data_IF_829521357695
#
_entry.id   IF_829521357695
#
_cell.length_a   1.000
_cell.length_b   1.000
_cell.length_c   1.000
_cell.angle_alpha   90.00
_cell.angle_beta   90.00
_cell.angle_gamma   90.00
#
_symmetry.space_group_name_H-M   'P 1'
#
loop_
_entity.id
_entity.type
_entity.pdbx_description
1 polymer ?
#
# COMPACT_ATOMS: atom_id res chain seq x y z
N UNK A 1 55.01 52.23 -9.87
CA UNK A 1 55.04 51.21 -9.36
C UNK A 1 53.76 51.20 -8.30
N UNK A 2 52.91 50.28 -8.25
CA UNK A 2 51.95 50.32 -7.02
C UNK A 2 51.89 48.92 -6.05
N UNK A 3 51.60 49.47 -5.13
CA UNK A 3 51.71 48.18 -4.34
C UNK A 3 50.55 47.04 -3.81
N UNK A 4 51.14 45.93 -3.72
CA UNK A 4 50.14 44.74 -3.50
C UNK A 4 48.88 44.88 -2.56
N UNK A 5 48.30 44.18 -2.80
CA UNK A 5 46.66 44.11 -2.25
C UNK A 5 46.84 43.35 -1.20
N UNK A 6 45.89 43.34 0.02
CA UNK A 6 46.23 43.02 1.10
C UNK A 6 45.14 41.18 0.96
N UNK A 7 45.51 40.15 1.54
CA UNK A 7 44.57 38.81 1.34
C UNK A 7 43.58 39.29 2.67
N UNK A 8 42.34 38.80 2.64
CA UNK A 8 41.59 38.65 4.15
C UNK A 8 42.01 37.51 4.80
N UNK A 9 42.16 37.31 5.79
CA UNK A 9 42.63 36.43 7.41
C UNK A 9 41.34 35.08 7.09
N UNK A 10 41.37 33.91 7.09
CA UNK A 10 40.34 33.66 7.12
C UNK A 10 40.32 32.81 8.62
N UNK A 11 39.56 32.97 9.28
CA UNK A 11 39.13 32.57 10.66
C UNK A 11 38.56 31.10 10.46
N UNK A 12 39.62 30.25 10.85
CA UNK A 12 38.99 28.83 11.61
C UNK A 12 38.10 29.16 12.44
N UNK A 13 36.81 28.82 12.22
CA UNK A 13 35.81 28.44 12.98
C UNK A 13 36.07 26.39 13.59
N UNK A 14 36.73 26.57 14.41
CA UNK A 14 36.26 25.28 14.98
C UNK A 14 34.86 24.17 14.85
N UNK A 15 34.12 23.17 13.88
CA UNK A 15 33.46 22.71 14.07
C UNK A 15 33.11 22.31 15.22
N UNK A 16 32.80 21.93 16.55
CA UNK A 16 32.34 21.71 17.31
C UNK A 16 31.07 20.45 16.95
N UNK A 17 31.25 18.73 16.88
CA UNK A 17 30.52 17.83 16.48
C UNK A 17 28.97 18.13 17.18
N UNK A 18 28.23 18.27 15.96
CA UNK A 18 27.18 18.58 16.08
C UNK A 18 26.35 17.22 16.98
N UNK A 19 25.91 17.45 17.77
CA UNK A 19 24.84 16.67 18.49
C UNK A 19 23.05 16.56 17.58
N UNK A 20 23.44 15.92 16.80
CA UNK A 20 22.13 16.23 15.63
C UNK A 20 21.71 14.66 15.27
N UNK A 21 20.53 13.85 15.03
CA UNK A 21 20.06 13.04 14.70
C UNK A 21 19.82 11.91 15.24
N UNK A 22 19.44 11.58 16.69
CA UNK A 22 19.22 9.85 16.52
C UNK A 22 17.49 10.48 16.73
N UNK A 23 17.17 11.07 16.02
CA UNK A 23 15.77 10.47 15.14
C UNK A 23 15.11 9.58 14.87
N UNK A 24 15.14 8.51 15.85
CA UNK A 24 14.48 7.12 15.45
C UNK A 24 13.66 6.79 14.39
N UNK A 25 13.36 5.58 14.14
CA UNK A 25 12.80 5.09 12.92
C UNK A 25 11.42 4.87 13.73
N UNK A 26 11.45 4.61 15.35
CA UNK A 26 10.34 4.52 16.24
C UNK A 26 9.42 5.67 16.05
N UNK A 27 10.12 6.67 16.41
CA UNK A 27 9.22 8.27 16.09
C UNK A 27 8.66 8.34 15.01
N UNK A 28 9.02 7.89 13.93
CA UNK A 28 8.08 7.64 12.34
C UNK A 28 6.64 6.80 12.44
N UNK A 29 7.05 5.54 13.01
CA UNK A 29 5.89 4.85 12.93
C UNK A 29 5.29 5.27 14.27
N UNK A 30 5.67 5.80 15.32
CA UNK A 30 4.53 6.82 15.95
C UNK A 30 3.83 7.72 15.53
N UNK A 31 4.52 8.65 14.93
CA UNK A 31 4.02 9.90 14.75
C UNK A 31 3.50 9.41 13.25
N UNK A 32 3.39 8.20 12.34
CA UNK A 32 2.07 8.10 11.07
C UNK A 32 0.90 7.80 11.92
N UNK A 33 0.49 7.90 13.19
CA UNK A 33 -0.72 7.71 13.66
C UNK A 33 -1.68 9.04 14.03
N UNK A 34 -0.58 10.32 13.72
CA UNK A 34 -1.23 11.38 13.87
C UNK A 34 -1.12 12.05 13.32
N UNK A 35 -0.88 11.81 11.88
CA UNK A 35 -0.22 12.74 10.84
C UNK A 35 -0.26 12.03 9.71
N UNK A 36 -1.57 11.88 9.11
CA UNK A 36 -2.06 11.82 7.69
C UNK A 36 -2.21 13.43 7.06
N UNK A 37 -1.46 13.32 6.33
CA UNK A 37 -1.18 14.58 5.58
C UNK A 37 -2.32 15.07 5.43
N UNK A 38 -2.94 16.36 5.19
CA UNK A 38 -4.50 17.26 5.33
C UNK A 38 -4.66 16.95 3.87
N UNK A 39 -5.14 15.90 3.21
CA UNK A 39 -6.22 15.83 2.29
C UNK A 39 -7.17 16.22 2.00
N UNK A 40 -7.96 17.25 1.24
CA UNK A 40 -9.77 17.96 1.75
C UNK A 40 -10.47 16.26 1.96
N UNK A 41 -10.63 16.98 3.58
CA UNK A 41 -10.78 15.65 4.63
C UNK A 41 -12.37 16.02 4.25
N UNK A 42 -13.07 14.88 3.35
CA UNK A 42 -14.26 14.88 2.94
C UNK A 42 -14.78 14.20 4.98
N UNK A 43 -16.19 14.77 5.30
CA UNK A 43 -15.93 14.72 6.67
C UNK A 43 -15.95 13.13 6.60
N UNK A 44 -15.74 12.95 7.83
CA UNK A 44 -15.46 11.63 8.60
C UNK A 44 -16.84 10.70 8.32
N UNK A 45 -17.81 11.81 8.60
CA UNK A 45 -19.05 11.08 8.82
C UNK A 45 -19.45 10.42 7.26
N UNK A 46 -19.36 10.85 6.20
CA UNK A 46 -20.46 10.71 4.84
C UNK A 46 -19.28 9.16 4.65
N UNK A 47 -18.12 9.27 4.82
CA UNK A 47 -17.28 7.72 4.96
C UNK A 47 -17.80 5.75 5.72
N UNK A 48 -17.84 6.49 6.90
CA UNK A 48 -18.46 5.67 7.73
C UNK A 48 -20.10 5.40 7.67
N UNK A 49 -20.40 6.32 6.81
CA UNK A 49 -21.99 5.82 5.83
C UNK A 49 -21.84 4.55 5.01
N UNK A 50 -20.65 4.51 4.47
CA UNK A 50 -20.58 3.49 3.31
C UNK A 50 -19.94 1.81 4.24
N UNK A 51 -19.84 1.73 5.45
CA UNK A 51 -19.56 0.67 6.08
C UNK A 51 -20.32 -0.25 6.02
N UNK A 52 -20.31 -1.51 5.52
CA UNK A 52 -21.09 -2.79 5.83
C UNK A 52 -19.87 -3.61 6.48
N UNK A 53 -20.19 -4.92 7.46
CA UNK A 53 -19.40 -5.90 7.78
C UNK A 53 -20.24 -7.07 7.46
N UNK A 54 -18.86 -7.98 7.11
CA UNK A 54 -19.33 -9.13 5.97
C UNK A 54 -18.54 -10.62 7.52
N UNK A 55 -19.56 -11.36 7.74
CA UNK A 55 -18.78 -12.34 8.25
C UNK A 55 -18.23 -13.61 7.20
N UNK A 56 -17.17 -13.75 7.42
CA UNK A 56 -16.24 -15.20 7.29
C UNK A 56 -16.26 -16.02 7.63
N UNK A 57 -16.48 -17.50 7.37
CA UNK A 57 -16.64 -18.44 8.05
C UNK A 57 -15.37 -19.20 7.71
N UNK A 58 -15.22 -20.33 8.23
CA UNK A 58 -14.41 -21.72 8.43
C UNK A 58 -13.46 -21.30 6.95
N UNK A 59 -11.68 -20.96 7.28
CA UNK A 59 -10.75 -21.27 8.46
C UNK A 59 -11.06 -19.76 9.12
N UNK A 60 -11.30 -18.94 9.01
CA UNK A 60 -10.60 -17.93 9.34
C UNK A 60 -11.56 -16.95 10.62
N UNK A 61 -12.87 -17.70 10.73
CA UNK A 61 -14.17 -17.63 11.53
C UNK A 61 -14.09 -16.02 12.45
N UNK A 62 -14.15 -14.81 10.90
CA UNK A 62 -14.05 -13.48 11.43
C UNK A 62 -14.85 -12.87 10.79
N UNK A 63 -15.47 -11.76 11.35
CA UNK A 63 -15.92 -9.85 10.80
C UNK A 63 -14.72 -9.61 10.35
N UNK A 64 -15.33 -9.05 8.74
CA UNK A 64 -14.48 -7.86 8.19
C UNK A 64 -15.78 -6.83 8.21
N UNK A 65 -14.87 -5.75 8.10
CA UNK A 65 -15.52 -4.42 8.00
C UNK A 65 -15.04 -3.76 6.67
N UNK A 66 -15.73 -2.87 6.03
CA UNK A 66 -15.57 -2.65 4.72
C UNK A 66 -16.53 -1.59 4.31
N UNK A 67 -15.85 -0.44 3.44
CA UNK A 67 -16.14 0.58 3.32
C UNK A 67 -16.65 0.09 1.77
N UNK A 68 -17.60 0.61 1.19
CA UNK A 68 -18.25 0.36 -0.36
C UNK A 68 -18.32 1.50 -1.19
N UNK A 69 -19.06 1.41 -2.82
CA UNK A 69 -18.65 2.79 -3.11
C UNK A 69 -18.66 2.02 -4.74
N UNK A 70 -19.78 2.94 -5.76
CA UNK A 70 -20.17 2.48 -6.80
C UNK A 70 -21.20 1.29 -7.38
N UNK A 71 -21.13 1.15 -8.34
CA UNK A 71 -22.28 0.14 -8.66
C UNK A 71 -21.90 -1.17 -8.23
N UNK A 72 -22.83 -1.99 -7.74
CA UNK A 72 -22.30 -3.30 -7.06
C UNK A 72 -21.75 -4.21 -7.88
N UNK A 73 -22.55 -4.57 -8.98
CA UNK A 73 -22.06 -5.24 -10.52
C UNK A 73 -20.93 -4.79 -11.56
N UNK A 74 -20.54 -3.62 -11.00
CA UNK A 74 -19.35 -3.25 -12.11
C UNK A 74 -17.99 -3.67 -11.95
N UNK A 75 -16.99 -3.81 -12.43
CA UNK A 75 -15.58 -3.87 -12.74
C UNK A 75 -15.19 -3.87 -11.05
N UNK A 76 -14.27 -4.03 -10.57
CA UNK A 76 -14.19 -4.51 -9.01
C UNK A 76 -12.59 -3.66 -8.75
N UNK A 77 -12.44 -2.67 -8.08
CA UNK A 77 -11.45 -1.91 -7.67
C UNK A 77 -11.16 -2.76 -5.85
N UNK A 78 -10.55 -3.46 -5.78
CA UNK A 78 -10.15 -3.75 -4.21
C UNK A 78 -8.90 -2.98 -3.79
N UNK A 79 -8.94 -2.22 -2.39
CA UNK A 79 -8.28 -1.29 -1.82
C UNK A 79 -8.33 -1.96 -0.38
N UNK A 80 -6.37 -2.42 -0.46
CA UNK A 80 -5.86 -3.02 0.71
C UNK A 80 -4.51 -1.81 1.15
N UNK A 81 -5.01 -1.51 2.30
CA UNK A 81 -4.42 -0.45 3.40
C UNK A 81 -2.87 -1.04 4.11
N UNK A 82 -2.26 -0.72 4.18
CA UNK A 82 -0.83 -0.82 4.93
C UNK A 82 -0.92 -1.30 6.29
N UNK A 83 0.38 -0.93 7.14
CA UNK A 83 -0.02 -1.16 8.28
C UNK A 83 0.95 0.11 9.34
N UNK A 84 0.34 1.06 10.57
CA UNK A 84 -0.74 0.39 10.88
C UNK A 84 -1.82 1.37 9.59
N UNK A 85 -2.87 0.97 9.61
CA UNK A 85 -4.33 1.42 8.54
C UNK A 85 -5.74 0.84 9.17
N UNK A 86 -6.39 1.52 8.16
CA UNK A 86 -8.05 1.03 7.73
C UNK A 86 -8.52 1.38 6.56
N UNK A 87 -9.75 1.27 6.30
CA UNK A 87 -10.28 1.16 5.02
C UNK A 87 -10.64 2.63 4.98
N UNK A 88 -10.24 3.43 5.80
CA UNK A 88 -11.15 4.62 6.20
C UNK A 88 -9.43 5.77 5.15
N UNK A 89 -8.21 5.44 5.30
CA UNK A 89 -7.53 5.79 4.50
C UNK A 89 -7.65 5.59 3.21
N UNK A 90 -8.53 5.34 2.85
CA UNK A 90 -9.30 5.34 0.90
C UNK A 90 -10.24 6.02 0.84
N UNK A 91 -10.16 7.34 1.84
CA UNK A 91 -11.64 7.98 1.57
C UNK A 91 -11.86 9.03 0.55
N UNK A 92 -11.30 9.54 0.51
CA UNK A 92 -10.86 9.92 -0.95
C UNK A 92 -11.49 9.26 -2.33
N UNK A 93 -10.75 7.90 -2.40
CA UNK A 93 -11.30 6.84 -3.41
C UNK A 93 -12.65 6.60 -3.24
N UNK A 94 -12.78 6.35 -2.28
CA UNK A 94 -14.55 5.77 -2.10
C UNK A 94 -15.28 7.12 -1.82
N UNK A 95 -15.12 8.14 -1.72
CA UNK A 95 -16.00 9.55 -1.79
C UNK A 95 -15.90 9.42 -3.43
N UNK A 96 -15.09 9.87 -4.07
CA UNK A 96 -15.02 9.61 -5.60
C UNK A 96 -14.82 8.63 -6.38
N UNK A 97 -15.35 7.86 -6.07
CA UNK A 97 -14.68 6.24 -6.89
C UNK A 97 -14.50 7.17 -8.09
N UNK A 98 -13.82 6.59 -9.08
CA UNK A 98 -13.73 6.08 -10.79
C UNK A 98 -14.92 5.98 -11.62
N UNK A 99 -15.18 6.73 -12.24
CA UNK A 99 -16.77 5.99 -12.89
C UNK A 99 -16.74 4.63 -13.61
N UNK A 100 -17.66 3.91 -13.31
CA UNK A 100 -17.95 2.52 -13.82
C UNK A 100 -17.42 1.33 -12.97
N UNK A 101 -17.03 1.98 -11.74
CA UNK A 101 -16.23 0.83 -10.93
C UNK A 101 -17.08 0.93 -9.59
N UNK A 102 -16.55 -0.51 -8.97
CA UNK A 102 -17.13 -0.87 -7.65
C UNK A 102 -15.81 -0.40 -6.91
N UNK A 103 -16.11 0.47 -6.10
CA UNK A 103 -14.81 0.59 -5.06
C UNK A 103 -14.98 -0.62 -4.25
N UNK A 104 -13.83 -1.05 -3.42
CA UNK A 104 -14.35 -2.08 -2.05
C UNK A 104 -12.76 -1.64 -1.45
N UNK A 105 -13.12 -0.72 0.32
CA UNK A 105 -11.79 -1.08 0.79
C UNK A 105 -12.09 -1.95 2.25
N UNK A 106 -10.95 -2.54 2.48
CA UNK A 106 -11.48 -3.67 3.69
C UNK A 106 -10.55 -3.02 4.96
N UNK A 107 -10.85 -3.29 6.22
CA UNK A 107 -10.08 -3.21 7.12
C UNK A 107 -9.46 -4.41 7.29
N UNK A 108 -8.19 -4.69 7.39
CA UNK A 108 -7.79 -5.98 7.02
C UNK A 108 -7.48 -6.99 8.51
N UNK A 109 -8.09 -8.16 8.35
CA UNK A 109 -7.96 -8.50 9.43
C UNK A 109 -7.07 -8.33 10.84
N UNK A 110 -7.70 -7.61 11.91
CA UNK A 110 -6.77 -7.20 13.01
C UNK A 110 -6.47 -5.73 13.11
N UNK A 111 -7.30 -5.15 12.00
CA UNK A 111 -6.99 -3.74 12.03
C UNK A 111 -8.89 -2.93 12.01
N UNK A 112 -8.65 -1.54 11.51
CA UNK A 112 -9.71 -0.89 12.04
C UNK A 112 -10.90 -1.61 12.63
N UNK A 113 -11.98 -2.06 12.54
CA UNK A 113 -12.93 -2.74 12.71
C UNK A 113 -13.16 -3.42 12.47
N UNK A 114 -12.20 -4.79 11.79
CA UNK A 114 -12.73 -6.14 11.48
C UNK A 114 -11.94 -6.59 12.60
N UNK A 115 -11.83 -8.11 12.88
CA UNK A 115 -11.76 -8.87 13.74
C UNK A 115 -10.69 -9.51 13.27
N UNK A 116 -9.99 -10.44 14.13
CA UNK A 116 -9.51 -10.30 15.34
C UNK A 116 -9.51 -9.43 16.28
N UNK A 117 -9.40 -9.17 17.61
CA UNK A 117 -8.80 -8.13 17.93
C UNK A 117 -6.94 -7.92 18.66
N UNK A 118 -6.46 -9.51 18.70
CA UNK A 118 -5.30 -9.12 17.91
C UNK A 118 -4.28 -9.16 16.70
N UNK A 119 -3.70 -9.31 16.52
CA UNK A 119 -3.02 -9.64 14.93
C UNK A 119 -3.06 -10.55 14.23
N UNK A 120 -3.41 -10.70 12.73
CA UNK A 120 -3.39 -12.10 12.00
C UNK A 120 -1.85 -11.93 11.17
N UNK A 121 -0.41 -12.09 11.49
CA UNK A 121 0.62 -11.66 11.03
C UNK A 121 0.53 -12.34 9.32
N UNK A 122 0.14 -13.41 9.41
CA UNK A 122 0.52 -14.24 7.75
C UNK A 122 0.00 -13.68 6.78
N UNK A 123 0.50 -13.98 5.98
CA UNK A 123 0.03 -13.09 4.53
C UNK A 123 -0.84 -14.30 3.72
N UNK A 124 -0.57 -15.41 4.00
CA UNK A 124 -1.53 -16.43 3.93
C UNK A 124 -2.79 -15.71 4.15
N UNK A 125 -3.45 -15.97 5.32
CA UNK A 125 -5.12 -15.73 5.74
C UNK A 125 -5.36 -14.19 5.68
N UNK A 126 -4.27 -13.50 5.69
CA UNK A 126 -4.83 -12.00 5.50
C UNK A 126 -5.05 -11.88 3.85
N UNK A 127 -4.55 -12.87 2.78
CA UNK A 127 -4.28 -12.70 1.28
C UNK A 127 -6.17 -14.02 1.31
N UNK A 128 -6.51 -14.86 2.46
CA UNK A 128 -7.70 -15.58 2.06
C UNK A 128 -8.38 -14.76 2.65
N UNK A 129 -8.90 -13.57 3.41
CA UNK A 129 -9.75 -12.64 3.68
C UNK A 129 -10.15 -11.66 2.72
N UNK A 130 -8.94 -11.32 1.94
CA UNK A 130 -9.30 -10.42 0.63
C UNK A 130 -9.70 -11.60 -0.36
N UNK A 131 -9.50 -12.67 -0.41
CA UNK A 131 -9.83 -13.24 -1.79
C UNK A 131 -11.44 -13.82 -1.59
N UNK A 132 -11.83 -14.16 -0.34
CA UNK A 132 -13.15 -14.25 0.31
C UNK A 132 -13.92 -13.02 -0.23
N UNK A 133 -13.75 -11.79 -0.65
CA UNK A 133 -14.32 -10.73 -1.29
C UNK A 133 -14.36 -10.69 -2.86
N UNK A 134 -13.28 -11.02 -3.80
CA UNK A 134 -13.65 -11.68 -4.99
C UNK A 134 -14.75 -12.14 -5.51
N UNK A 135 -15.57 -11.74 -6.30
CA UNK A 135 -16.72 -11.79 -7.56
C UNK A 135 -16.11 -13.26 -8.07
N UNK A 136 -17.04 -13.93 -7.64
CA UNK A 136 -17.69 -15.36 -8.67
C UNK A 136 -18.07 -15.25 -10.30
N UNK A 137 -18.74 -14.10 -11.00
CA UNK A 137 -19.17 -13.77 -12.16
C UNK A 137 -18.30 -13.37 -13.21
N UNK A 138 -16.88 -13.73 -12.86
CA UNK A 138 -15.91 -13.36 -13.78
C UNK A 138 -15.50 -12.04 -14.46
N UNK A 139 -15.92 -10.79 -13.73
CA UNK A 139 -16.19 -9.46 -13.99
C UNK A 139 -14.56 -8.86 -13.40
N UNK A 140 -13.88 -8.40 -14.08
CA UNK A 140 -12.37 -7.95 -14.10
C UNK A 140 -12.32 -7.54 -12.85
N UNK A 141 -11.12 -8.12 -11.72
CA UNK A 141 -11.26 -7.22 -10.69
C UNK A 141 -9.03 -6.46 -10.85
N UNK A 142 -9.49 -5.26 -10.16
CA UNK A 142 -8.13 -5.15 -9.62
C UNK A 142 -7.47 -4.87 -8.19
N UNK A 143 -6.43 -5.18 -8.26
CA UNK A 143 -6.62 -5.31 -6.67
C UNK A 143 -5.02 -4.01 -6.31
N UNK A 144 -5.67 -3.09 -5.31
CA UNK A 144 -5.11 -2.36 -4.96
C UNK A 144 -4.03 -2.07 -3.78
N UNK A 145 -2.44 -2.40 -3.44
CA UNK A 145 -2.38 -2.06 -2.13
C UNK A 145 -0.96 -1.48 -1.93
N UNK A 146 -1.55 -0.71 -0.88
CA UNK A 146 -0.04 0.06 -0.72
C UNK A 146 0.68 -0.31 0.73
N UNK A 147 2.23 -0.71 0.75
CA UNK A 147 3.01 -0.59 1.97
C UNK A 147 2.85 -2.11 2.17
N UNK A 148 2.66 -2.63 3.34
CA UNK A 148 2.39 -3.92 3.62
C UNK A 148 0.94 -4.31 3.27
N UNK A 149 0.04 -3.58 2.42
CA UNK A 149 -1.09 -4.43 2.13
C UNK A 149 -0.28 -4.57 0.46
N UNK A 150 0.66 -4.11 -0.66
CA UNK A 150 1.51 -4.67 -1.13
C UNK A 150 1.66 -6.15 -1.31
N UNK A 151 2.29 -6.77 -0.12
CA UNK A 151 2.48 -7.87 -0.05
C UNK A 151 0.65 -9.12 -0.37
N UNK A 152 0.14 -8.70 0.66
CA UNK A 152 -1.36 -9.06 0.45
C UNK A 152 -1.71 -9.08 -0.73
N UNK A 153 -1.67 -8.52 -1.42
CA UNK A 153 -2.42 -8.45 -2.87
C UNK A 153 -1.50 -9.31 -3.88
N UNK A 154 -0.23 -9.01 -3.42
CA UNK A 154 0.39 -10.18 -4.30
C UNK A 154 0.52 -11.40 -4.35
N UNK A 155 -0.04 -11.81 -3.07
CA UNK A 155 -0.43 -13.41 -2.38
C UNK A 155 -1.70 -14.07 -3.13
N UNK A 156 -2.77 -12.76 -3.11
CA UNK A 156 -3.86 -13.19 -3.51
C UNK A 156 -3.90 -13.26 -5.09
N UNK A 157 -2.96 -12.49 -5.74
CA UNK A 157 -2.43 -12.70 -7.22
C UNK A 157 -2.15 -14.25 -7.77
N UNK A 158 -0.90 -14.14 -6.35
CA UNK A 158 0.03 -15.52 -6.82
C UNK A 158 -1.24 -16.62 -6.78
N UNK A 159 -2.08 -16.42 -5.47
CA UNK A 159 -3.10 -17.66 -5.26
C UNK A 159 -4.02 -17.62 -6.36
N UNK A 160 -4.50 -16.82 -6.83
CA UNK A 160 -5.65 -16.74 -7.64
C UNK A 160 -5.33 -16.11 -9.00
N UNK A 161 -4.07 -16.81 -9.67
CA UNK A 161 -3.50 -15.84 -11.30
C UNK A 161 -4.63 -15.84 -12.66
N UNK A 162 -5.93 -16.64 -12.28
CA UNK A 162 -6.78 -16.11 -13.19
C UNK A 162 -8.00 -15.65 -12.78
N UNK A 163 -7.77 -15.14 -11.43
CA UNK A 163 -9.22 -14.09 -10.63
C UNK A 163 -8.81 -12.41 -11.07
N UNK A 164 -7.74 -12.41 -11.24
CA UNK A 164 -7.09 -11.09 -11.15
C UNK A 164 -6.64 -10.31 -12.10
N UNK A 165 -7.42 -9.34 -13.02
CA UNK A 165 -7.01 -8.69 -14.28
C UNK A 165 -6.21 -7.53 -13.88
N UNK A 166 -6.14 -7.30 -13.03
CA UNK A 166 -4.99 -6.33 -12.58
C UNK A 166 -4.55 -5.78 -11.07
N UNK A 167 -3.01 -5.36 -11.59
CA UNK A 167 -2.22 -5.35 -10.00
C UNK A 167 -1.62 -3.99 -9.92
N UNK A 168 -2.13 -3.41 -8.61
CA UNK A 168 -1.20 -1.91 -8.29
C UNK A 168 -0.40 -2.46 -7.10
N UNK A 169 0.79 -2.35 -7.07
CA UNK A 169 1.93 -2.01 -6.31
C UNK A 169 2.11 -0.52 -5.99
N UNK A 170 1.80 -0.19 -4.46
CA UNK A 170 1.71 1.15 -4.32
C UNK A 170 2.71 1.42 -2.74
N UNK A 171 3.58 1.81 -3.35
CA UNK A 171 5.16 2.03 -1.98
C UNK A 171 5.00 0.56 -1.54
N UNK A 172 4.99 -0.50 -2.30
CA UNK A 172 5.05 -2.31 -1.81
C UNK A 172 6.38 -2.46 -1.02
N UNK A 173 5.96 -3.13 0.03
CA UNK A 173 7.49 -3.24 1.14
C UNK A 173 6.81 -4.99 0.68
N UNK A 174 7.75 -5.30 -0.73
CA UNK A 174 8.09 -7.02 -1.17
C UNK A 174 9.59 -7.33 -1.13
N UNK A 175 10.18 -7.00 -0.79
CA UNK A 175 11.89 -7.59 -0.67
C UNK A 175 12.18 -7.23 0.96
N UNK A 176 12.27 -9.11 1.15
CA UNK A 176 12.55 -9.24 2.34
C UNK A 176 13.80 -8.89 3.08
N UNK A 177 14.94 -8.27 1.95
CA UNK A 177 16.48 -8.46 2.45
C UNK A 177 16.23 -6.36 2.63
N UNK A 178 15.13 -5.85 2.86
CA UNK A 178 14.65 -4.60 3.06
C UNK A 178 14.32 -4.24 4.30
N UNK A 179 13.80 -5.55 4.70
CA UNK A 179 12.89 -5.48 5.99
C UNK A 179 13.98 -6.03 7.48
N UNK A 180 14.03 -4.84 8.13
CA UNK A 180 14.81 -5.20 9.39
C UNK A 180 14.16 -4.32 10.30
N UNK A 181 14.00 -5.16 11.85
CA UNK A 181 13.37 -4.93 12.79
C UNK A 181 14.40 -4.25 13.84
N UNK A 182 13.68 -3.10 13.91
CA UNK A 182 14.33 -2.04 15.30
C UNK A 182 14.15 -2.76 16.29
N UNK A 183 15.02 -2.45 17.31
CA UNK A 183 15.00 -2.79 18.28
C UNK A 183 14.40 -2.22 19.24
N UNK A 184 13.91 -1.14 19.43
CA UNK A 184 12.28 -0.67 20.17
C UNK A 184 10.79 -1.76 19.15
N UNK A 185 10.96 -2.37 18.06
CA UNK A 185 10.05 -3.32 18.10
C UNK A 185 9.95 -4.57 18.65
N UNK A 186 10.86 -4.93 18.92
CA UNK A 186 11.02 -5.77 20.16
C UNK A 186 10.66 -5.61 21.65
N UNK A 187 11.01 -4.46 22.08
CA UNK A 187 10.24 -3.61 23.23
C UNK A 187 8.77 -3.51 23.09
N UNK A 188 8.26 -3.23 22.19
CA UNK A 188 6.95 -2.98 22.30
C UNK A 188 6.21 -4.39 22.09
N UNK A 189 6.77 -5.42 21.80
CA UNK A 189 6.46 -6.85 22.07
C UNK A 189 6.53 -7.75 23.55
N UNK A 190 7.51 -6.65 24.03
CA UNK A 190 7.23 -7.40 25.72
C UNK A 190 6.13 -7.34 26.51
N UNK A 191 5.48 -8.24 27.12
CA UNK A 191 4.31 -8.68 27.42
C UNK A 191 3.56 -7.36 28.29
N UNK A 192 4.60 -6.68 29.19
CA UNK A 192 4.04 -5.55 30.25
C UNK A 192 3.83 -4.04 29.18
N UNK A 193 4.93 -4.29 28.03
CA UNK A 193 4.78 -2.81 27.11
C UNK A 193 3.57 -2.78 25.99
N UNK A 194 3.45 -4.00 25.61
CA UNK A 194 1.98 -4.97 24.93
C UNK A 194 1.08 -4.35 25.35
N UNK A 195 0.55 -4.55 26.18
CA UNK A 195 -0.51 -4.43 26.65
C UNK A 195 -1.52 -2.91 26.72
N UNK A 196 0.01 -1.87 27.32
CA UNK A 196 -0.51 -0.46 27.13
C UNK A 196 -0.14 0.06 25.79
N UNK A 197 -0.05 -0.60 24.57
CA UNK A 197 0.18 -0.05 23.17
C UNK A 197 -1.53 0.01 22.60
N UNK A 198 -1.84 0.99 21.79
CA UNK A 198 -3.28 1.00 20.87
C UNK A 198 -3.20 0.18 20.74
N UNK A 199 -4.40 -1.23 20.45
CA UNK A 199 -4.44 -2.02 19.32
C UNK A 199 -3.82 -1.92 17.90
N UNK A 200 -4.03 -0.80 17.61
CA UNK A 200 -3.57 -0.39 15.96
C UNK A 200 -2.19 -0.89 15.65
N UNK A 201 -1.82 -0.02 16.76
CA UNK A 201 0.12 0.02 17.24
C UNK A 201 0.68 -1.18 17.48
N UNK A 202 -0.09 -2.20 17.98
CA UNK A 202 0.07 -3.71 18.78
C UNK A 202 0.13 -4.23 17.50
N UNK A 203 -0.72 -4.24 16.76
CA UNK A 203 -0.77 -4.89 15.91
C UNK A 203 -0.15 -4.90 14.71
N UNK A 204 -0.10 -3.74 14.25
CA UNK A 204 0.62 -2.94 13.49
C UNK A 204 2.64 -3.60 13.51
N UNK A 205 2.92 -3.63 15.19
CA UNK A 205 4.37 -4.11 15.51
C UNK A 205 4.25 -5.92 15.31
N UNK A 206 3.37 -6.50 15.57
CA UNK A 206 3.17 -7.87 15.24
C UNK A 206 3.05 -8.29 13.72
N UNK A 207 2.63 -7.64 13.32
CA UNK A 207 3.01 -7.88 11.38
C UNK A 207 4.26 -7.57 11.27
N UNK A 208 4.88 -6.39 11.67
CA UNK A 208 6.54 -5.98 11.36
C UNK A 208 7.24 -6.97 11.54
N UNK A 209 7.35 -7.62 12.91
CA UNK A 209 7.90 -8.69 13.16
C UNK A 209 8.09 -10.13 12.61
N UNK A 210 7.16 -10.20 12.08
CA UNK A 210 6.16 -11.49 11.43
C UNK A 210 7.27 -11.35 9.99
N UNK A 211 7.30 -9.97 9.15
CA UNK A 211 7.18 -10.15 8.00
C UNK A 211 8.05 -10.20 6.81
N UNK A 212 9.56 -10.37 7.18
CA UNK A 212 10.62 -11.34 6.76
C UNK A 212 9.86 -12.70 6.23
N UNK A 213 9.95 -13.50 7.11
CA UNK A 213 10.09 -14.50 7.03
C UNK A 213 8.94 -14.69 6.01
N UNK A 214 7.75 -14.33 5.88
CA UNK A 214 6.26 -14.24 5.13
C UNK A 214 6.92 -13.94 3.75
N UNK A 215 7.54 -12.53 3.95
CA UNK A 215 8.16 -12.07 2.18
C UNK A 215 8.94 -13.13 1.78
N UNK A 216 9.79 -14.45 2.11
CA UNK A 216 11.07 -15.09 1.84
C UNK A 216 9.74 -16.14 1.04
N UNK A 217 8.52 -16.55 2.17
CA UNK A 217 8.07 -17.70 1.36
C UNK A 217 6.92 -17.02 0.28
N UNK A 218 6.80 -15.61 0.43
CA UNK A 218 5.91 -15.06 -0.77
C UNK A 218 6.50 -15.06 -2.27
N UNK A 219 8.07 -14.30 -1.67
CA UNK A 219 8.90 -14.16 -2.63
C UNK A 219 8.72 -15.11 -3.91
N UNK A 220 9.01 -16.47 -3.55
CA UNK A 220 9.21 -18.21 -3.94
C UNK A 220 7.67 -18.67 -5.38
N UNK A 221 6.55 -17.05 -5.02
CA UNK A 221 4.87 -17.23 -5.16
C UNK A 221 4.88 -16.34 -6.56
N UNK A 222 5.66 -14.86 -6.49
CA UNK A 222 5.80 -14.17 -7.01
C UNK A 222 5.58 -14.52 -8.66
N UNK A 223 5.96 -15.28 -8.82
CA UNK A 223 6.32 -15.36 -10.62
C UNK A 223 5.14 -16.27 -10.79
N UNK A 224 4.17 -16.78 -9.97
CA UNK A 224 2.80 -17.40 -10.49
C UNK A 224 1.95 -16.21 -10.86
N UNK A 225 2.45 -15.18 -10.72
CA UNK A 225 1.27 -14.23 -10.71
C UNK A 225 1.26 -13.96 -12.27
N UNK A 226 0.01 -13.94 -13.06
CA UNK A 226 -0.23 -13.33 -13.96
C UNK A 226 -1.19 -12.23 -14.97
N UNK A 227 -1.42 -11.56 -13.68
CA UNK A 227 -2.09 -10.18 -13.83
C UNK A 227 -1.20 -8.86 -14.30
N UNK A 228 -1.82 -7.95 -15.12
CA UNK A 228 -0.98 -6.87 -15.56
C UNK A 228 -0.78 -6.12 -14.29
N UNK A 229 0.06 -5.99 -13.91
CA UNK A 229 1.23 -5.18 -12.82
C UNK A 229 1.39 -3.84 -12.58
N UNK A 230 0.85 -2.99 -11.84
CA UNK A 230 1.78 -1.51 -12.09
C UNK A 230 2.22 -1.40 -11.01
N UNK A 231 3.84 -0.92 -11.17
CA UNK A 231 4.41 -0.36 -9.87
C UNK A 231 4.71 0.84 -9.48
N UNK A 232 4.20 1.58 -8.13
CA UNK A 232 4.24 2.97 -8.23
C UNK A 232 4.93 3.23 -6.87
N UNK A 233 5.94 3.96 -6.97
CA UNK A 233 6.65 4.09 -5.65
C UNK A 233 7.69 5.44 -5.80
N UNK A 234 7.62 6.10 -4.36
CA UNK A 234 8.16 7.16 -4.51
C UNK A 234 9.93 7.50 -4.37
N UNK A 235 10.37 8.32 -4.77
CA UNK A 235 12.39 7.67 -4.99
C UNK A 235 12.57 8.58 -3.43
N UNK A 236 11.72 9.16 -2.46
CA UNK A 236 12.06 10.03 -1.42
C UNK A 236 11.22 8.90 -0.27
N UNK A 237 10.95 7.66 -0.32
CA UNK A 237 10.29 6.94 0.58
C UNK A 237 11.23 6.65 1.72
N UNK A 238 11.25 6.66 2.76
CA UNK A 238 12.31 6.43 4.12
C UNK A 238 11.28 5.82 4.80
N UNK A 239 10.40 4.79 4.62
CA UNK A 239 9.66 3.87 4.64
C UNK A 239 9.81 2.28 4.14
N UNK A 240 9.75 2.53 3.13
CA UNK A 240 10.00 1.23 2.39
C UNK A 240 10.79 1.72 0.93
N UNK A 241 11.73 1.58 1.36
CA UNK A 241 13.13 2.05 0.34
C UNK A 241 12.88 1.58 -1.09
N UNK A 242 13.65 2.70 -1.98
CA UNK A 242 12.95 2.07 -3.62
C UNK A 242 13.35 1.47 -4.31
N UNK A 243 14.12 0.69 -3.57
CA UNK A 243 15.02 -0.56 -3.86
C UNK A 243 14.02 -1.82 -4.09
N UNK A 244 12.82 -1.75 -3.62
CA UNK A 244 11.80 -2.71 -3.18
C UNK A 244 11.40 -2.94 -4.49
N UNK A 245 11.57 -1.83 -5.66
CA UNK A 245 11.12 -1.68 -7.07
C UNK A 245 12.14 -2.90 -7.70
N UNK A 246 13.49 -2.64 -7.69
CA UNK A 246 13.92 -3.66 -8.70
C UNK A 246 14.20 -4.87 -8.22
N UNK A 247 13.75 -5.44 -7.18
CA UNK A 247 13.32 -6.58 -6.16
C UNK A 247 11.80 -7.20 -7.09
N UNK A 248 10.71 -6.08 -7.28
CA UNK A 248 9.64 -6.34 -7.66
C UNK A 248 9.73 -6.68 -9.20
N UNK A 249 10.38 -6.29 -10.27
CA UNK A 249 10.88 -6.29 -11.08
C UNK A 249 11.52 -7.53 -11.81
N UNK A 250 12.51 -7.94 -10.86
CA UNK A 250 12.88 -9.13 -10.72
C UNK A 250 12.29 -10.34 -10.79
N UNK A 251 11.41 -10.11 -9.63
CA UNK A 251 10.52 -11.41 -9.28
C UNK A 251 9.45 -11.55 -9.57
N UNK A 252 8.38 -10.56 -10.78
CA UNK A 252 7.24 -10.75 -11.06
C UNK A 252 7.78 -11.12 -12.51
N UNK A 253 8.26 -12.13 -12.95
CA UNK A 253 8.20 -12.91 -14.32
C UNK A 253 7.44 -13.35 -14.94
N UNK A 254 6.33 -13.79 -14.09
CA UNK A 254 4.95 -14.17 -15.28
C UNK A 254 3.84 -13.42 -15.86
N UNK A 255 4.03 -11.96 -14.99
CA UNK A 255 2.94 -10.74 -15.07
C UNK A 255 2.49 -10.60 -16.44
N UNK A 256 1.48 -10.71 -17.04
CA UNK A 256 0.90 -10.47 -18.80
C UNK A 256 1.83 -8.84 -19.19
N UNK A 257 1.98 -8.26 -17.99
CA UNK A 257 2.51 -6.84 -18.40
C UNK A 257 2.95 -5.93 -17.00
N UNK A 258 4.48 -5.25 -17.20
CA UNK A 258 4.56 -4.60 -16.00
C UNK A 258 5.24 -3.57 -16.25
N UNK A 259 3.97 -2.42 -15.63
CA UNK A 259 4.75 -1.35 -15.51
C UNK A 259 5.15 -0.88 -14.12
N UNK A 260 6.07 0.45 -14.32
CA UNK A 260 7.02 0.90 -13.17
C UNK A 260 6.75 2.53 -13.67
N UNK A 261 6.21 3.48 -12.25
CA UNK A 261 6.28 4.49 -12.08
C UNK A 261 7.15 4.79 -10.55
N UNK A 262 8.22 5.38 -11.14
CA UNK A 262 8.79 6.39 -10.25
C UNK A 262 8.31 7.85 -10.33
N UNK A 263 8.25 8.75 -8.33
CA UNK A 263 7.36 9.83 -8.52
C UNK A 263 8.17 10.32 -7.66
N UNK A 264 9.33 10.73 -8.52
CA UNK A 264 10.89 11.96 -7.98
C UNK A 264 10.36 13.19 -7.18
N UNK A 265 10.85 12.74 -5.45
CA UNK A 265 10.82 13.55 -4.47
C UNK A 265 9.14 13.22 -3.56
N UNK A 266 8.89 11.74 -4.29
CA UNK A 266 7.30 11.44 -2.88
C UNK A 266 8.03 10.60 -2.33
N UNK A 267 7.42 10.65 -1.23
CA UNK A 267 7.93 9.68 0.11
C UNK A 267 6.82 8.73 -0.01
N UNK A 268 6.41 8.17 1.35
CA UNK A 268 5.40 6.86 1.46
C UNK A 268 4.20 7.04 0.88
N UNK A 269 3.58 8.53 0.98
CA UNK A 269 1.85 8.49 1.43
C UNK A 269 1.51 8.71 -0.04
N UNK A 270 1.34 8.18 -0.43
CA UNK A 270 1.17 8.26 -2.46
C UNK A 270 -0.24 8.50 -1.85
N UNK A 271 -0.66 7.47 -1.39
CA UNK A 271 -2.09 7.46 -1.67
C UNK A 271 -3.09 8.74 -1.26
N UNK A 272 -2.33 9.86 -0.54
CA UNK A 272 -3.05 10.88 -0.53
C UNK A 272 -2.09 12.42 -1.23
N UNK A 273 -0.64 12.14 -1.22
CA UNK A 273 -0.05 13.45 -1.62
C UNK A 273 -0.35 13.37 -3.40
N UNK A 274 -0.35 11.80 -3.86
CA UNK A 274 -0.11 11.57 -5.31
C UNK A 274 -1.19 10.96 -6.13
N UNK A 275 -3.00 11.35 -5.82
CA UNK A 275 -3.48 10.93 -6.18
C UNK A 275 -3.95 10.55 -7.52
N UNK A 276 -3.96 11.80 -8.42
CA UNK A 276 -3.88 11.55 -9.76
C UNK A 276 -2.93 10.24 -10.64
N UNK A 277 -2.03 10.21 -10.25
CA UNK A 277 -0.83 9.15 -10.11
C UNK A 277 -1.62 7.60 -10.21
N UNK A 278 -1.84 7.81 -8.73
CA UNK A 278 -2.50 6.48 -8.38
C UNK A 278 -3.42 6.13 -9.30
N UNK A 279 -4.68 7.19 -9.25
CA UNK A 279 -5.59 6.55 -10.32
C UNK A 279 -5.35 6.63 -11.85
N UNK A 280 -4.48 7.27 -12.10
CA UNK A 280 -3.93 6.59 -13.27
C UNK A 280 -3.75 5.37 -13.50
N UNK A 281 -2.71 4.75 -11.74
CA UNK A 281 -2.36 3.14 -12.18
C UNK A 281 -3.31 2.22 -12.10
N UNK A 282 -4.20 2.51 -11.65
CA UNK A 282 -5.52 1.96 -11.63
C UNK A 282 -6.41 1.54 -12.74
N UNK A 283 -6.52 2.53 -13.56
CA UNK A 283 -6.48 2.59 -15.19
C UNK A 283 -5.88 1.51 -15.86
N UNK A 284 -4.71 2.20 -15.67
CA UNK A 284 -3.86 1.14 -16.25
C UNK A 284 -3.80 -0.20 -15.91
N UNK A 285 -3.71 -1.11 -14.76
CA UNK A 285 -4.22 -2.01 -14.10
C UNK A 285 -5.21 -3.24 -15.05
N UNK A 286 -6.10 -2.18 -15.10
CA UNK A 286 -7.48 -2.63 -15.85
C UNK A 286 -6.93 -2.92 -16.77
N UNK A 287 -6.44 -2.23 -18.06
CA UNK A 287 -5.96 -2.25 -19.42
C UNK A 287 -7.36 -1.71 -20.39
N UNK A 288 -6.81 -1.44 -21.36
CA UNK A 288 -7.60 -0.25 -22.60
C UNK A 288 -9.02 -1.07 -22.95
N UNK A 289 -9.10 -2.06 -22.71
CA UNK A 289 -10.55 -2.47 -22.88
C UNK A 289 -11.41 -2.68 -21.60
N UNK A 290 -11.33 -2.09 -20.87
CA UNK A 290 -12.46 -1.85 -19.50
C UNK A 290 -12.32 -0.32 -18.89
N UNK A 291 -11.09 0.83 -19.94
CA UNK A 291 -11.69 1.97 -19.73
C UNK A 291 -12.87 2.51 -20.05
N UNK A 292 -13.88 1.83 -19.02
CA UNK A 292 -15.51 2.11 -19.27
C UNK A 292 -15.97 3.28 -18.22
N UNK A 293 -16.52 4.08 -19.64
CA UNK A 293 -17.31 5.27 -18.54
C UNK A 293 -16.62 6.45 -19.90
N UNK A 294 -16.13 6.34 -21.03
CA UNK A 294 -15.93 7.39 -21.97
C UNK A 294 -17.13 7.00 -23.02
N UNK A 295 -17.89 8.15 -23.02
CA UNK A 295 -19.53 7.87 -23.82
C UNK A 295 -18.72 8.05 -25.28
N UNK A 296 -19.45 7.21 -26.17
CA UNK A 296 -19.56 7.27 -27.69
C UNK A 296 -18.53 7.90 -28.20
N UNK A 297 -18.26 9.07 -28.18
CA UNK A 297 -17.09 10.45 -28.40
C UNK A 297 -15.60 9.70 -28.43
N UNK A 298 -15.39 8.76 -28.14
CA UNK A 298 -13.76 8.33 -28.07
C UNK A 298 -13.41 7.76 -28.63
N UNK A 299 -13.87 7.15 -29.94
CA UNK A 299 -13.85 5.73 -31.09
C UNK A 299 -12.77 6.56 -32.14
N UNK A 300 -11.75 6.79 -31.39
CA UNK A 300 -10.26 6.96 -32.58
C UNK A 300 -9.51 7.57 -32.06
N UNK A 301 -8.72 6.56 -31.17
CA UNK A 301 -7.72 7.04 -30.78
C UNK A 301 -6.57 5.80 -31.20
N UNK A 302 -5.76 5.34 -31.71
CA UNK A 302 -4.68 4.67 -31.90
C UNK A 302 -4.45 3.14 -31.01
N UNK A 303 -4.96 2.27 -30.89
CA UNK A 303 -4.74 1.53 -30.22
C UNK A 303 -3.46 1.69 -29.63
N UNK A 304 -3.26 1.70 -27.99
CA UNK A 304 -2.01 1.68 -27.81
C UNK A 304 -0.96 0.14 -27.96
N UNK A 305 0.56 0.70 -27.93
CA UNK A 305 1.30 -0.36 -28.37
C UNK A 305 0.87 -1.89 -27.27
N UNK A 306 1.01 -2.74 -27.41
CA UNK A 306 1.18 -3.63 -26.08
C UNK A 306 2.31 -3.15 -25.46
N UNK A 307 1.94 -3.45 -23.78
CA UNK A 307 3.21 -3.05 -22.72
C UNK A 307 4.79 -3.32 -22.94
#
# INVERSE_FOLDING_TARGET
>A
MPAPAARPAWGHRAFGPSRGKLCSAVSVALASVGCAPPGPAAPAGSVEGLRQSRALGAPLNIGLSLLRAGPADAALLLLVHGTPGSAASWADYLLHPPDGLHVVALDRPGHGQSGPDGALPGLAEQAAAVAALLPIDGRPVVLLGHSLGGPVVARVAADHPGRITGLVLLAASLDPAQEQIHPLQRLGDWPPLRGLLPRAIRNANTELLALKPELEALALQLPRIRARVVIVHGTADALVPVANVAFMQARLTGVSCLTTTLLDGRNHFLPWNSAAEVRQAVAQAFGPAQAVGAGPAAAQAPAPAPC
#
